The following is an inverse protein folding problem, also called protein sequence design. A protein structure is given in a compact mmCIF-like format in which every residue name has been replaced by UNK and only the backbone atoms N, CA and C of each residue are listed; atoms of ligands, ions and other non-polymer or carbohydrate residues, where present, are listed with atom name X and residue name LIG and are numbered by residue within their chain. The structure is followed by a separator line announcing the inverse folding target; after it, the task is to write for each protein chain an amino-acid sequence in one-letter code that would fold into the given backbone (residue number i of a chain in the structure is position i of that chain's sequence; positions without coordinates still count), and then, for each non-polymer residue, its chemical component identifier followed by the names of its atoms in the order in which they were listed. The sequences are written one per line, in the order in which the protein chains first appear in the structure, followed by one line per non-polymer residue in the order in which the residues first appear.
data_IF_468099629558
#
_entry.id   IF_468099629558
#
_cell.length_a   1.000
_cell.length_b   1.000
_cell.length_c   1.000
_cell.angle_alpha   90.00
_cell.angle_beta   90.00
_cell.angle_gamma   90.00
#
_symmetry.space_group_name_H-M   'P 1'
#
loop_
_entity.id
_entity.type
_entity.pdbx_description
1 polymer ?
#
# COMPACT_ATOMS: atom_id res chain seq x y z
N UNK A 1 0.62 65.84 22.20
CA UNK A 1 1.93 65.43 21.68
C UNK A 1 2.01 64.22 20.91
N UNK A 2 2.46 64.23 19.84
CA UNK A 2 2.35 63.12 18.77
C UNK A 2 3.16 62.65 18.72
N UNK A 3 3.00 60.55 18.34
CA UNK A 3 3.98 60.12 17.28
C UNK A 3 2.79 59.04 16.63
N UNK A 4 3.31 58.85 15.24
CA UNK A 4 2.78 58.10 13.97
C UNK A 4 4.06 56.63 14.58
N UNK A 5 3.35 55.43 13.95
CA UNK A 5 3.95 55.02 12.65
C UNK A 5 3.07 53.61 12.34
N UNK A 6 3.07 53.83 11.19
CA UNK A 6 2.28 52.52 10.22
C UNK A 6 3.61 51.27 9.62
N UNK A 7 3.08 50.00 9.71
CA UNK A 7 4.26 48.93 8.98
C UNK A 7 3.15 47.57 9.43
N UNK A 8 2.69 46.93 8.71
CA UNK A 8 3.06 47.08 6.73
C UNK A 8 2.12 45.52 6.62
N UNK A 9 2.23 45.57 5.22
CA UNK A 9 1.60 44.06 4.47
C UNK A 9 2.47 43.03 4.85
N UNK A 10 1.70 41.82 4.26
CA UNK A 10 2.58 40.43 4.50
C UNK A 10 1.61 39.40 3.86
N UNK A 11 1.66 39.25 2.89
CA UNK A 11 1.04 37.96 2.31
C UNK A 11 2.03 36.71 2.70
N UNK A 12 0.73 35.33 2.95
CA UNK A 12 1.29 33.91 2.90
C UNK A 12 1.39 33.81 1.40
N UNK A 13 2.80 33.32 1.13
CA UNK A 13 3.51 32.87 0.25
C UNK A 13 4.68 31.50 0.73
N UNK A 14 3.96 30.01 0.13
CA UNK A 14 4.92 29.14 0.13
C UNK A 14 6.06 28.71 0.95
N UNK A 15 5.99 28.10 1.43
CA UNK A 15 7.44 26.89 2.35
C UNK A 15 7.21 25.86 1.46
N UNK A 16 7.79 25.62 0.26
CA UNK A 16 8.52 24.83 -0.31
C UNK A 16 9.21 24.09 0.86
N UNK A 17 9.26 22.61 1.17
CA UNK A 17 10.83 22.19 1.99
C UNK A 17 11.62 21.95 0.90
N UNK A 18 13.04 22.26 1.55
CA UNK A 18 14.89 21.96 0.73
C UNK A 18 14.93 20.36 0.67
N UNK A 19 14.60 19.57 -0.16
CA UNK A 19 15.86 18.69 -0.81
C UNK A 19 17.21 18.83 -0.31
N UNK A 20 18.33 18.75 0.32
CA UNK A 20 19.48 18.55 0.22
C UNK A 20 20.20 17.93 -0.95
N UNK A 21 20.52 18.56 -1.94
CA UNK A 21 21.73 17.99 -2.78
C UNK A 21 23.30 18.33 -2.33
N UNK A 22 23.94 17.08 -2.20
CA UNK A 22 25.36 17.51 -2.61
C UNK A 22 26.47 16.43 -2.20
N UNK A 23 26.45 15.38 -2.86
CA UNK A 23 27.87 14.70 -3.19
C UNK A 23 27.65 14.12 -4.20
N UNK A 24 28.54 14.81 -5.39
CA UNK A 24 28.86 14.34 -6.69
C UNK A 24 30.45 13.53 -6.02
N UNK A 25 30.64 12.19 -7.23
CA UNK A 25 32.03 11.44 -7.25
C UNK A 25 32.22 10.11 -7.39
N UNK A 26 31.69 9.60 -8.78
CA UNK A 26 32.35 8.74 -9.62
C UNK A 26 33.06 7.47 -9.02
N UNK A 27 32.56 6.10 -9.32
CA UNK A 27 33.47 5.24 -10.00
C UNK A 27 32.43 4.32 -10.17
N UNK A 28 33.18 3.90 -11.51
CA UNK A 28 32.50 3.18 -12.46
C UNK A 28 33.17 1.44 -11.70
N UNK A 29 32.55 0.31 -11.14
CA UNK A 29 32.79 -0.49 -11.06
C UNK A 29 31.48 -1.54 -11.95
N UNK A 30 31.66 -2.24 -13.09
CA UNK A 30 30.33 -3.66 -13.24
C UNK A 30 31.17 -4.70 -12.39
N UNK A 31 30.30 -4.79 -11.56
CA UNK A 31 29.97 -5.94 -10.59
C UNK A 31 29.02 -6.84 -11.34
N UNK A 32 29.14 -7.88 -11.70
CA UNK A 32 29.03 -9.28 -12.09
C UNK A 32 28.06 -9.58 -10.96
N UNK A 33 26.87 -9.14 -11.18
CA UNK A 33 25.25 -10.09 -10.16
C UNK A 33 25.77 -11.34 -10.52
N UNK A 34 25.53 -12.80 -9.42
CA UNK A 34 25.46 -13.79 -9.20
C UNK A 34 24.34 -14.67 -10.00
N UNK A 35 24.51 -15.59 -10.61
CA UNK A 35 23.85 -16.32 -11.77
C UNK A 35 23.02 -16.94 -10.79
N UNK A 36 21.27 -16.78 -10.69
CA UNK A 36 20.94 -17.22 -9.82
C UNK A 36 20.20 -17.82 -10.87
N UNK A 37 20.23 -19.18 -10.84
CA UNK A 37 19.67 -19.63 -11.73
C UNK A 37 18.13 -19.98 -11.76
N UNK A 38 16.79 -19.03 -12.02
CA UNK A 38 15.56 -19.26 -12.53
C UNK A 38 15.42 -18.53 -13.63
N UNK A 39 15.01 -19.53 -14.86
CA UNK A 39 14.54 -19.20 -16.00
C UNK A 39 13.45 -18.58 -16.17
N UNK A 40 14.02 -17.09 -16.02
CA UNK A 40 13.08 -16.02 -16.22
C UNK A 40 13.14 -15.41 -17.76
N UNK A 41 12.43 -15.13 -18.94
CA UNK A 41 13.06 -15.29 -20.07
C UNK A 41 13.51 -13.60 -20.45
N UNK A 42 12.41 -12.48 -19.21
CA UNK A 42 12.30 -11.55 -19.64
C UNK A 42 12.63 -10.38 -18.18
N UNK A 43 13.00 -9.29 -18.54
CA UNK A 43 14.16 -8.89 -17.40
C UNK A 43 12.44 -8.22 -16.59
N UNK A 44 12.78 -8.42 -15.38
CA UNK A 44 11.69 -8.43 -14.23
C UNK A 44 11.09 -6.61 -13.96
N UNK A 45 9.90 -6.44 -14.31
CA UNK A 45 9.24 -5.12 -13.67
C UNK A 45 9.34 -4.45 -15.15
N UNK A 46 8.97 -3.03 -15.89
CA UNK A 46 8.54 -2.26 -16.40
C UNK A 46 10.50 -1.96 -17.02
N UNK A 47 10.58 -1.80 -18.03
CA UNK A 47 11.72 -0.62 -18.91
C UNK A 47 11.84 0.53 -17.93
N UNK A 48 12.93 0.87 -17.90
CA UNK A 48 12.77 2.26 -17.51
C UNK A 48 12.38 4.22 -17.46
N UNK A 49 11.94 2.93 -18.37
CA UNK A 49 10.51 4.41 -19.49
C UNK A 49 10.02 3.70 -20.69
N UNK A 50 8.86 4.46 -20.97
CA UNK A 50 8.36 3.99 -22.42
C UNK A 50 9.09 4.89 -23.57
N UNK A 51 9.43 3.60 -24.85
CA UNK A 51 9.78 4.51 -25.78
C UNK A 51 8.69 4.78 -26.64
N UNK A 52 8.08 6.20 -26.42
CA UNK A 52 7.32 7.03 -26.77
C UNK A 52 7.47 6.78 -28.59
N UNK A 53 6.49 7.05 -29.14
CA UNK A 53 6.06 7.31 -30.54
C UNK A 53 6.40 8.75 -30.66
N UNK A 54 6.95 9.55 -31.51
CA UNK A 54 7.23 11.13 -31.68
C UNK A 54 5.70 11.49 -32.12
N UNK A 55 5.41 12.48 -31.46
CA UNK A 55 4.19 13.25 -32.02
C UNK A 55 4.88 14.68 -32.84
N UNK A 56 3.68 14.97 -33.14
CA UNK A 56 4.23 16.82 -33.81
C UNK A 56 3.90 17.86 -33.09
N UNK A 57 4.85 18.88 -32.92
CA UNK A 57 5.18 19.56 -31.76
C UNK A 57 3.97 20.30 -31.51
N UNK A 58 3.80 20.14 -30.38
CA UNK A 58 2.63 20.87 -29.04
C UNK A 58 1.68 19.62 -28.88
N UNK A 59 1.93 18.18 -29.02
CA UNK A 59 1.13 17.45 -28.98
C UNK A 59 1.47 16.24 -27.39
N UNK A 60 1.06 15.98 -26.69
CA UNK A 60 1.53 14.85 -25.73
C UNK A 60 1.55 13.58 -26.62
N UNK A 61 2.50 13.15 -26.30
CA UNK A 61 2.81 11.71 -26.93
C UNK A 61 1.83 10.95 -26.27
N UNK A 62 0.93 10.00 -27.08
CA UNK A 62 0.33 9.21 -26.68
C UNK A 62 0.43 7.71 -27.16
N UNK A 63 1.44 7.08 -28.05
CA UNK A 63 1.60 5.94 -28.06
C UNK A 63 3.33 5.72 -27.73
N UNK A 64 3.25 4.47 -27.35
CA UNK A 64 4.69 3.95 -27.41
C UNK A 64 4.95 2.51 -28.06
N UNK A 65 6.15 2.25 -28.28
CA UNK A 65 6.75 1.18 -28.74
C UNK A 65 6.76 -0.11 -28.23
N UNK A 66 6.21 -1.06 -28.17
CA UNK A 66 6.43 -2.10 -27.32
C UNK A 66 7.13 -3.55 -27.80
N UNK A 67 8.36 -3.26 -27.41
CA UNK A 67 9.74 -4.34 -27.96
C UNK A 67 10.20 -4.90 -27.31
N UNK A 68 9.52 -4.75 -25.84
CA UNK A 68 10.18 -5.58 -24.63
C UNK A 68 10.33 -7.02 -24.50
N UNK A 69 9.23 -7.73 -25.23
CA UNK A 69 8.76 -8.75 -25.23
C UNK A 69 8.59 -9.60 -26.28
N UNK A 70 9.36 -10.56 -26.51
CA UNK A 70 9.41 -11.35 -27.45
C UNK A 70 7.95 -11.72 -28.53
N UNK A 71 8.07 -12.10 -29.16
CA UNK A 71 6.59 -12.73 -29.86
C UNK A 71 6.20 -13.90 -29.09
N UNK A 72 6.87 -15.15 -28.64
CA UNK A 72 6.79 -15.92 -28.12
C UNK A 72 5.64 -16.20 -26.65
N UNK A 73 6.02 -14.67 -26.44
CA UNK A 73 5.39 -14.54 -25.05
C UNK A 73 3.74 -14.38 -25.41
N UNK A 74 3.26 -13.71 -26.50
CA UNK A 74 2.31 -13.48 -26.58
C UNK A 74 1.68 -14.94 -27.75
N UNK A 75 2.23 -16.14 -27.93
CA UNK A 75 1.24 -16.67 -28.45
C UNK A 75 2.11 -18.04 -28.24
N UNK A 76 2.85 -18.38 -27.32
CA UNK A 76 3.69 -19.73 -26.20
C UNK A 76 3.28 -19.29 -25.21
N UNK A 77 2.69 -19.08 -24.40
CA UNK A 77 2.53 -18.86 -22.97
C UNK A 77 3.60 -20.25 -22.53
N UNK A 78 4.49 -19.58 -21.52
CA UNK A 78 5.24 -20.64 -20.75
C UNK A 78 4.64 -21.33 -19.37
N UNK A 79 3.23 -20.26 -19.05
CA UNK A 79 2.41 -20.61 -17.67
C UNK A 79 1.35 -21.30 -17.88
N UNK A 80 0.35 -22.26 -17.03
CA UNK A 80 -1.01 -22.09 -17.74
C UNK A 80 -1.72 -20.76 -17.22
N UNK A 81 -2.45 -20.55 -18.41
CA UNK A 81 -3.83 -19.20 -18.21
C UNK A 81 -4.60 -18.94 -17.82
N UNK A 82 -4.73 -18.59 -16.73
CA UNK A 82 -5.87 -18.69 -15.62
C UNK A 82 -6.50 -17.41 -16.18
N UNK A 83 -5.87 -16.30 -16.81
CA UNK A 83 -7.10 -15.35 -17.26
C UNK A 83 -8.07 -14.95 -16.78
N UNK A 84 -8.22 -14.85 -15.43
CA UNK A 84 -9.25 -14.58 -14.14
C UNK A 84 -9.88 -13.53 -14.93
N UNK A 85 -9.62 -12.10 -15.00
CA UNK A 85 -10.51 -11.19 -15.81
C UNK A 85 -10.83 -11.34 -17.29
N UNK A 86 -9.96 -11.55 -17.76
CA UNK A 86 -10.65 -11.72 -19.47
C UNK A 86 -11.33 -12.78 -19.99
N UNK A 87 -11.50 -13.90 -18.69
CA UNK A 87 -12.31 -15.18 -19.01
C UNK A 87 -13.38 -14.59 -18.05
N UNK A 88 -13.72 -13.81 -17.24
CA UNK A 88 -14.53 -13.13 -16.24
C UNK A 88 -14.43 -15.01 -15.28
N UNK A 89 -12.99 -15.11 -14.84
CA UNK A 89 -13.10 -16.81 -14.03
C UNK A 89 -13.58 -17.90 -14.33
N UNK A 90 -13.08 -17.81 -16.05
CA UNK A 90 -13.62 -19.32 -16.78
C UNK A 90 -15.07 -19.50 -17.24
N UNK A 91 -15.95 -18.22 -17.41
CA UNK A 91 -17.27 -18.12 -18.11
C UNK A 91 -17.28 -17.81 -19.44
N UNK A 92 -15.83 -17.61 -20.19
CA UNK A 92 -15.60 -17.34 -21.20
C UNK A 92 -14.07 -17.74 -21.72
N UNK A 93 -13.90 -18.43 -22.67
CA UNK A 93 -12.72 -19.22 -23.02
C UNK A 93 -11.40 -18.40 -23.02
N UNK A 94 -10.52 -18.57 -23.42
CA UNK A 94 -9.41 -17.86 -23.20
C UNK A 94 -9.16 -17.67 -24.87
N UNK A 95 -8.69 -16.46 -25.35
CA UNK A 95 -8.54 -15.95 -26.48
C UNK A 95 -6.79 -16.36 -26.88
N UNK A 96 -6.39 -17.44 -27.68
CA UNK A 96 -4.92 -17.88 -28.12
C UNK A 96 -5.01 -16.35 -29.39
N UNK A 97 -3.80 -16.11 -29.91
CA UNK A 97 -3.22 -15.51 -30.76
C UNK A 97 -2.51 -16.45 -32.07
N UNK A 98 -2.87 -16.16 -33.85
CA UNK A 98 -2.13 -16.94 -33.81
C UNK A 98 -1.21 -16.39 -35.18
N UNK A 99 -1.08 -14.90 -34.71
CA UNK A 99 -0.38 -14.24 -35.64
C UNK A 99 0.49 -12.80 -34.56
N UNK A 100 1.36 -12.74 -34.36
CA UNK A 100 2.42 -11.59 -33.56
C UNK A 100 3.39 -10.76 -34.31
N UNK A 101 3.05 -9.63 -34.25
CA UNK A 101 3.90 -8.52 -34.59
C UNK A 101 4.54 -7.93 -33.36
N UNK A 102 5.96 -7.74 -33.62
CA UNK A 102 7.20 -7.32 -32.67
C UNK A 102 7.07 -5.61 -33.29
N UNK A 103 7.43 -5.34 -31.90
CA UNK A 103 7.76 -3.71 -32.23
C UNK A 103 6.14 -2.85 -32.27
N UNK A 104 5.25 -3.24 -32.10
CA UNK A 104 3.81 -2.24 -31.91
C UNK A 104 3.30 -0.56 -31.23
N UNK A 105 2.88 -0.25 -31.95
CA UNK A 105 2.72 1.12 -31.40
C UNK A 105 1.26 0.92 -30.52
N UNK A 106 1.35 0.94 -29.37
CA UNK A 106 -0.34 0.83 -28.32
C UNK A 106 0.05 1.91 -27.84
N UNK A 107 -1.78 2.41 -27.72
CA UNK A 107 -1.75 3.88 -26.76
C UNK A 107 -1.68 3.36 -25.39
N UNK A 108 -1.00 4.46 -24.67
CA UNK A 108 -0.31 4.24 -23.35
C UNK A 108 -1.54 5.19 -22.65
N UNK A 109 -2.24 4.65 -21.87
CA UNK A 109 -3.32 4.35 -21.20
C UNK A 109 -2.98 6.02 -19.77
N UNK A 110 -3.90 7.09 -20.15
CA UNK A 110 -3.93 7.80 -18.84
C UNK A 110 -4.07 7.61 -17.46
N UNK A 111 -3.82 8.30 -16.51
CA UNK A 111 -4.29 7.99 -15.24
C UNK A 111 -5.77 7.71 -15.34
N UNK A 112 -6.26 8.91 -15.93
CA UNK A 112 -8.42 8.31 -15.92
C UNK A 112 -8.08 6.82 -16.46
N UNK A 113 -7.87 6.89 -17.71
CA UNK A 113 -8.27 5.41 -18.08
C UNK A 113 -7.77 3.89 -17.38
N UNK A 114 -6.42 4.07 -16.53
CA UNK A 114 -6.03 2.90 -15.67
C UNK A 114 -7.31 3.31 -14.24
N UNK A 115 -7.68 4.02 -14.04
CA UNK A 115 -8.70 3.96 -12.81
C UNK A 115 -10.00 3.65 -13.66
N UNK A 116 -10.30 4.00 -14.11
CA UNK A 116 -11.68 3.82 -14.85
C UNK A 116 -11.73 2.04 -15.06
N UNK A 117 -10.45 1.46 -15.75
CA UNK A 117 -10.26 -0.14 -15.94
C UNK A 117 -10.45 -0.56 -14.50
N UNK A 118 -9.27 0.00 -13.61
CA UNK A 118 -9.30 -0.63 -12.13
C UNK A 118 -11.29 -0.61 -11.26
N UNK A 119 -11.44 0.80 -11.67
CA UNK A 119 -12.83 0.61 -11.23
C UNK A 119 -13.58 -0.65 -11.71
N UNK A 120 -13.77 -1.10 -13.16
CA UNK A 120 -14.25 -2.32 -13.75
C UNK A 120 -13.75 -3.37 -13.60
N UNK A 121 -12.56 -3.26 -12.94
CA UNK A 121 -12.52 -4.73 -12.38
C UNK A 121 -12.73 -5.00 -10.95
N UNK A 122 -12.36 -3.85 -10.41
CA UNK A 122 -12.66 -4.13 -8.52
C UNK A 122 -14.26 -4.48 -8.80
N UNK A 123 -15.29 -3.90 -9.88
CA UNK A 123 -16.71 -3.94 -9.50
C UNK A 123 -17.15 -5.51 -9.89
N UNK A 124 -16.46 -6.03 -11.03
CA UNK A 124 -16.64 -7.25 -11.00
C UNK A 124 -16.06 -8.65 -10.46
N UNK A 125 -14.40 -8.38 -9.92
CA UNK A 125 -13.87 -9.39 -9.41
C UNK A 125 -13.07 -9.15 -8.25
N UNK A 126 -13.37 -8.38 -7.05
CA UNK A 126 -13.16 -8.00 -5.94
C UNK A 126 -13.16 -9.15 -5.30
N UNK A 127 -13.59 -10.60 -5.33
CA UNK A 127 -13.18 -11.36 -4.46
C UNK A 127 -11.42 -11.94 -4.98
N UNK A 128 -11.59 -12.10 -5.84
CA UNK A 128 -9.91 -12.25 -6.42
C UNK A 128 -9.38 -11.54 -6.60
N UNK A 129 -9.70 -9.75 -6.31
CA UNK A 129 -8.38 -8.86 -6.30
C UNK A 129 -8.46 -8.32 -5.17
N UNK A 130 -8.92 -8.47 -4.09
CA UNK A 130 -9.14 -7.94 -3.15
C UNK A 130 -7.61 -8.35 -1.72
N UNK A 131 -6.98 -9.70 -2.28
CA UNK A 131 -5.71 -10.01 -1.49
C UNK A 131 -4.68 -10.55 -3.18
N UNK A 132 -4.86 -9.91 -3.87
CA UNK A 132 -3.73 -9.94 -4.99
C UNK A 132 -2.58 -9.93 -4.45
N UNK A 133 -1.33 -10.33 -4.88
CA UNK A 133 -0.21 -10.17 -4.61
C UNK A 133 0.70 -9.00 -5.65
N UNK A 134 1.61 -8.50 -5.70
CA UNK A 134 2.46 -8.17 -6.32
C UNK A 134 3.19 -8.74 -7.07
N UNK A 135 2.94 -8.50 -8.49
CA UNK A 135 3.32 -8.73 -9.36
C UNK A 135 5.26 -9.03 -9.90
N UNK A 136 5.36 -10.16 -10.08
CA UNK A 136 7.22 -10.16 -9.88
C UNK A 136 7.75 -10.24 -11.47
N UNK A 137 7.03 -10.99 -11.95
CA UNK A 137 7.48 -11.61 -13.32
C UNK A 137 5.97 -11.49 -14.62
N UNK A 138 6.64 -10.76 -15.42
CA UNK A 138 5.50 -10.89 -16.83
C UNK A 138 4.48 -11.43 -17.23
N UNK A 139 5.14 -13.03 -16.79
CA UNK A 139 4.39 -14.08 -17.08
C UNK A 139 3.28 -14.18 -15.81
N UNK A 140 3.45 -13.20 -15.07
CA UNK A 140 1.75 -13.01 -13.57
C UNK A 140 0.97 -12.98 -14.58
N UNK A 141 0.65 -11.92 -15.52
CA UNK A 141 -0.14 -11.10 -16.25
C UNK A 141 -1.21 -12.38 -16.43
N UNK A 142 -0.54 -13.47 -17.04
CA UNK A 142 -1.39 -14.87 -17.34
C UNK A 142 -2.34 -15.40 -15.99
N UNK A 143 -2.46 -15.24 -15.23
CA UNK A 143 -3.26 -15.09 -13.92
C UNK A 143 -4.18 -14.32 -14.01
N UNK A 144 -4.42 -13.13 -15.15
CA UNK A 144 -5.28 -12.58 -15.06
C UNK A 144 -5.65 -12.13 -16.12
N UNK A 145 -4.53 -11.94 -17.17
CA UNK A 145 -5.28 -11.48 -18.66
C UNK A 145 -4.86 -13.01 -19.39
N UNK A 146 -5.93 -12.73 -20.62
CA UNK A 146 -5.49 -14.00 -21.75
C UNK A 146 -4.31 -13.09 -22.35
N UNK A 147 -3.88 -14.28 -23.47
CA UNK A 147 -2.62 -13.36 -24.29
C UNK A 147 -3.57 -12.55 -25.74
N UNK A 148 -4.43 -12.85 -25.76
CA UNK A 148 -5.28 -11.59 -26.78
C UNK A 148 -5.44 -10.72 -26.16
N UNK A 149 -6.05 -10.00 -24.65
CA UNK A 149 -5.77 -9.08 -23.76
C UNK A 149 -4.40 -8.00 -23.52
N UNK A 150 -3.36 -9.37 -23.25
CA UNK A 150 -1.87 -8.79 -23.12
C UNK A 150 -1.72 -8.21 -24.28
N UNK A 151 -1.66 -8.95 -25.53
CA UNK A 151 -0.98 -8.19 -27.03
C UNK A 151 -2.28 -6.83 -27.15
N UNK A 152 -3.60 -6.70 -27.16
CA UNK A 152 -4.02 -5.83 -27.68
C UNK A 152 -3.88 -4.46 -27.18
N UNK A 153 -3.91 -4.64 -25.91
CA UNK A 153 -3.91 -3.98 -24.61
C UNK A 153 -2.52 -3.09 -24.47
N UNK A 154 -2.25 -4.41 -24.84
CA UNK A 154 -0.43 -3.95 -23.82
C UNK A 154 0.28 -4.50 -23.00
N UNK A 155 1.30 -5.78 -22.57
CA UNK A 155 1.40 -5.46 -21.59
C UNK A 155 1.94 -4.28 -20.56
N UNK A 156 2.91 -3.47 -20.89
CA UNK A 156 2.87 -2.48 -20.09
C UNK A 156 1.66 -1.75 -19.44
N UNK A 157 0.77 -1.40 -20.49
CA UNK A 157 -0.11 -0.69 -19.69
C UNK A 157 -1.29 -1.99 -18.45
N UNK A 158 -1.11 -2.99 -19.02
CA UNK A 158 -1.49 -4.17 -17.80
C UNK A 158 -0.94 -4.26 -16.80
N UNK A 159 0.33 -4.46 -16.97
CA UNK A 159 1.33 -4.26 -15.69
C UNK A 159 0.73 -3.20 -14.99
N UNK A 160 0.69 -1.95 -15.50
CA UNK A 160 1.15 -0.46 -14.74
C UNK A 160 -0.50 -0.62 -13.83
N UNK A 161 -1.50 -1.38 -14.33
CA UNK A 161 -3.57 -1.51 -14.06
C UNK A 161 -3.03 -2.24 -12.80
N UNK A 162 -2.48 -3.45 -12.86
CA UNK A 162 -2.05 -4.22 -11.93
C UNK A 162 -1.74 -3.82 -10.52
N UNK A 163 -0.17 -3.00 -10.56
CA UNK A 163 0.33 -2.10 -9.95
C UNK A 163 -0.52 -1.58 -9.18
N UNK A 164 -1.53 -0.34 -10.25
CA UNK A 164 -2.48 0.81 -9.88
C UNK A 164 -3.36 -0.37 -8.77
N UNK A 165 -3.99 -1.25 -8.79
CA UNK A 165 -4.69 -2.05 -8.26
C UNK A 165 -4.37 -2.67 -7.14
N UNK A 166 -2.64 -3.23 -6.79
CA UNK A 166 -2.30 -3.89 -6.05
C UNK A 166 -2.18 -2.24 -4.66
N UNK A 167 -1.74 -1.42 -5.07
CA UNK A 167 -1.26 -0.28 -4.29
C UNK A 167 -2.64 0.46 -3.66
N UNK A 168 -3.57 0.45 -4.56
CA UNK A 168 -4.78 0.74 -3.81
C UNK A 168 -5.29 -0.16 -2.43
N UNK A 169 -4.93 -1.57 -3.40
CA UNK A 169 -5.15 -2.57 -1.98
C UNK A 169 -4.64 -2.97 -0.59
N UNK A 170 -3.35 -2.43 -0.76
CA UNK A 170 -2.61 -2.17 0.11
C UNK A 170 -2.42 -0.95 0.44
N UNK A 171 -3.15 0.15 0.49
CA UNK A 171 -3.50 1.70 1.01
C UNK A 171 -5.06 1.31 2.10
N UNK A 172 -6.01 0.56 1.25
CA UNK A 172 -7.42 0.04 1.37
C UNK A 172 -7.00 -0.52 3.40
N UNK A 173 -6.17 -1.83 3.25
CA UNK A 173 -6.26 -2.92 3.92
C UNK A 173 -5.23 -1.73 5.46
N UNK A 174 -4.20 -1.21 5.04
CA UNK A 174 -3.58 -0.10 5.69
C UNK A 174 -4.59 0.74 6.27
N UNK A 175 -5.16 1.55 5.90
CA UNK A 175 -6.24 2.13 6.34
C UNK A 175 -7.36 1.84 7.42
N UNK A 176 -7.97 0.84 6.77
CA UNK A 176 -8.73 -0.17 7.78
C UNK A 176 -7.67 -0.71 8.90
N UNK A 177 -6.77 -1.05 8.84
CA UNK A 177 -6.03 -1.64 9.92
C UNK A 177 -5.21 -0.37 10.79
N UNK A 178 -5.35 0.68 10.39
CA UNK A 178 -4.82 1.86 10.97
C UNK A 178 -6.44 2.84 12.09
N UNK A 179 -7.39 2.43 11.54
CA UNK A 179 -8.92 2.60 12.37
C UNK A 179 -9.13 1.65 13.19
N UNK A 180 -8.70 0.55 13.03
CA UNK A 180 -9.27 -0.59 14.19
C UNK A 180 -8.07 -0.91 15.44
N UNK A 181 -6.74 -0.08 14.92
CA UNK A 181 -5.85 0.06 16.14
C UNK A 181 -6.18 1.81 16.51
N UNK A 182 -6.67 2.18 15.78
CA UNK A 182 -7.39 3.46 16.67
C UNK A 182 -8.51 3.40 17.86
N UNK A 183 -9.45 2.81 17.43
CA UNK A 183 -10.59 2.52 18.12
C UNK A 183 -10.07 1.15 19.17
N UNK A 184 -9.18 0.44 19.23
CA UNK A 184 -8.83 -0.71 20.19
C UNK A 184 -8.20 0.55 21.16
N UNK A 185 -7.09 1.44 20.59
CA UNK A 185 -6.55 2.14 21.75
C UNK A 185 -7.75 3.09 22.59
N UNK A 186 -8.34 3.98 21.85
CA UNK A 186 -9.83 4.51 22.24
C UNK A 186 -10.25 3.61 23.10
N UNK A 187 -10.75 2.92 23.09
CA UNK A 187 -11.45 1.70 23.81
C UNK A 187 -10.88 1.41 25.11
N UNK A 188 -10.00 0.95 24.89
CA UNK A 188 -8.63 0.87 26.18
C UNK A 188 -8.48 2.14 27.35
N UNK A 189 -8.50 3.15 26.43
CA UNK A 189 -9.04 4.24 27.18
C UNK A 189 -9.81 4.28 28.18
N UNK A 190 -10.87 4.10 27.60
CA UNK A 190 -12.22 4.80 28.29
C UNK A 190 -12.36 3.27 29.39
N UNK A 191 -11.53 2.08 28.83
CA UNK A 191 -11.95 1.13 30.21
C UNK A 191 -11.06 1.22 31.32
N UNK A 192 -9.48 1.72 30.65
CA UNK A 192 -8.72 2.39 31.98
C UNK A 192 -9.45 3.64 32.86
N UNK A 193 -10.07 4.30 32.40
CA UNK A 193 -10.92 5.26 32.69
C UNK A 193 -12.12 4.81 34.07
N UNK A 194 -12.59 4.01 33.68
CA UNK A 194 -13.39 2.90 34.23
C UNK A 194 -13.73 3.15 36.03
N UNK A 195 -14.20 2.78 36.75
CA UNK A 195 -14.15 3.16 38.07
C UNK A 195 -13.39 2.06 38.30
N UNK A 196 -12.41 1.82 38.89
CA UNK A 196 -11.76 0.38 39.47
C UNK A 196 -10.75 0.14 38.64
N UNK A 197 -10.86 -0.12 37.42
CA UNK A 197 -10.06 -0.82 36.22
C UNK A 197 -8.27 -0.07 36.48
N UNK A 198 -8.21 1.51 36.38
CA UNK A 198 -6.57 1.64 36.81
C UNK A 198 -6.24 0.85 37.73
N UNK A 199 -7.07 0.48 38.59
CA UNK A 199 -5.94 -0.28 39.65
C UNK A 199 -6.47 -1.51 39.59
N UNK A 200 -7.23 -2.33 38.81
CA UNK A 200 -7.11 -3.57 37.86
C UNK A 200 -5.71 -3.89 37.45
N UNK A 201 -5.73 -2.90 36.87
CA UNK A 201 -4.40 -2.89 35.59
C UNK A 201 -3.14 -2.39 36.46
N UNK A 202 -2.87 -1.36 37.35
CA UNK A 202 -2.12 -1.20 38.33
C UNK A 202 -1.04 -2.74 39.10
N UNK A 203 -2.35 -2.88 39.78
CA UNK A 203 -1.76 -3.94 40.52
C UNK A 203 -2.06 -5.63 39.34
N UNK A 204 -2.01 -5.64 38.16
CA UNK A 204 -1.78 -6.82 37.48
C UNK A 204 -0.02 -7.17 37.82
N UNK A 205 0.11 -8.45 37.66
CA UNK A 205 2.01 -9.33 37.72
C UNK A 205 1.69 -9.81 36.57
N UNK A 206 3.07 -9.81 36.08
CA UNK A 206 2.97 -10.56 34.35
C UNK A 206 3.64 -11.30 34.63
N UNK A 207 4.00 -11.80 35.95
CA UNK A 207 4.70 -13.01 36.04
C UNK A 207 3.65 -14.14 35.90
N UNK A 208 2.25 -14.56 35.45
CA UNK A 208 1.21 -15.93 35.12
C UNK A 208 0.04 -15.17 34.55
N UNK A 209 -0.18 -14.20 34.69
CA UNK A 209 -1.89 -13.68 34.15
C UNK A 209 -1.41 -13.64 32.38
N UNK A 210 -2.59 -13.76 31.71
CA UNK A 210 -2.98 -12.58 30.56
C UNK A 210 -3.77 -11.49 31.03
N UNK A 211 -3.13 -10.84 30.48
CA UNK A 211 -3.93 -8.94 31.10
C UNK A 211 -5.49 -9.04 30.79
N UNK A 212 -5.73 -9.75 29.58
CA UNK A 212 -7.20 -10.01 28.97
C UNK A 212 -8.22 -10.54 29.94
N UNK A 213 -7.31 -11.27 31.12
CA UNK A 213 -8.36 -11.76 32.11
C UNK A 213 -8.53 -10.24 33.26
N UNK A 214 -8.33 -9.21 33.18
CA UNK A 214 -8.59 -8.24 34.16
C UNK A 214 -10.44 -7.66 33.24
N UNK A 215 -10.09 -8.15 32.00
CA UNK A 215 -12.11 -8.25 31.21
C UNK A 215 -12.84 -8.95 31.73
N UNK A 216 -14.29 -8.41 32.03
CA UNK A 216 -15.43 -9.11 32.36
C UNK A 216 -15.89 -9.32 31.64
N UNK A 217 -16.91 -10.40 31.80
CA UNK A 217 -18.02 -10.85 30.69
C UNK A 217 -18.17 -9.62 29.64
N UNK A 218 -19.25 -8.77 30.33
CA UNK A 218 -19.36 -7.15 30.16
C UNK A 218 -18.26 -6.49 28.89
N UNK A 219 -17.06 -6.17 29.22
CA UNK A 219 -16.69 -5.67 28.68
C UNK A 219 -15.64 -6.65 27.47
N UNK A 220 -16.34 -8.21 27.47
CA UNK A 220 -15.96 -8.71 26.46
C UNK A 220 -16.91 -8.90 25.38
N UNK A 221 -18.27 -8.56 25.80
CA UNK A 221 -19.58 -8.27 24.63
C UNK A 221 -19.50 -7.11 24.10
N UNK A 222 -18.72 -5.74 24.58
CA UNK A 222 -17.84 -4.62 24.37
C UNK A 222 -17.19 -4.74 22.83
N UNK A 223 -16.12 -5.52 23.05
CA UNK A 223 -14.79 -5.58 22.64
C UNK A 223 -15.64 -6.71 20.97
N UNK A 224 -16.66 -7.16 21.26
CA UNK A 224 -17.22 -7.87 20.09
C UNK A 224 -18.11 -6.95 19.01
N UNK A 225 -18.42 -5.81 19.45
CA UNK A 225 -18.77 -4.35 18.88
C UNK A 225 -18.14 -4.07 17.95
N UNK A 226 -16.33 -4.36 18.19
CA UNK A 226 -15.41 -3.63 17.83
C UNK A 226 -15.55 -4.24 16.33
N UNK A 227 -14.68 -3.58 15.33
CA UNK A 227 -14.66 -4.43 13.88
C UNK A 227 -14.15 -5.64 13.83
N UNK A 228 -13.25 -7.36 13.29
CA UNK A 228 -12.95 -8.03 13.58
C UNK A 228 -11.62 -7.72 13.79
N UNK A 229 -11.05 -7.59 15.48
CA UNK A 229 -10.00 -7.18 16.00
C UNK A 229 -9.47 -8.91 16.79
N UNK A 230 -7.94 -8.45 16.13
CA UNK A 230 -7.43 -9.55 16.84
C UNK A 230 -7.33 -9.53 18.44
N UNK A 231 -8.03 -10.06 19.17
CA UNK A 231 -7.47 -10.09 20.64
C UNK A 231 -6.06 -9.67 20.87
N UNK A 232 -5.24 -10.09 20.43
CA UNK A 232 -3.88 -9.52 20.70
C UNK A 232 -3.05 -8.57 20.57
N UNK A 233 -4.00 -7.35 19.82
CA UNK A 233 -4.21 -5.57 19.73
C UNK A 233 -4.61 -5.42 21.20
N UNK A 234 -5.77 -5.74 21.61
CA UNK A 234 -6.24 -5.45 23.29
C UNK A 234 -5.42 -5.72 23.91
N UNK A 235 -4.69 -6.88 24.20
CA UNK A 235 -4.30 -7.50 24.69
C UNK A 235 -2.55 -6.42 24.58
N UNK A 236 -1.84 -6.02 23.95
CA UNK A 236 -0.64 -5.29 23.59
C UNK A 236 -0.93 -3.69 23.74
N UNK A 237 -2.34 -3.07 23.38
CA UNK A 237 -2.44 -1.64 23.94
C UNK A 237 -3.04 -1.54 25.62
N UNK A 238 -3.44 -2.95 26.24
CA UNK A 238 -3.66 -3.02 27.72
C UNK A 238 -2.36 -3.05 28.14
N UNK A 239 -1.00 -3.52 27.96
CA UNK A 239 0.25 -3.97 28.18
C UNK A 239 0.58 -2.70 28.43
N UNK A 240 1.17 -1.69 27.18
CA UNK A 240 1.29 -0.27 26.88
C UNK A 240 0.88 0.10 27.79
N UNK A 241 -0.24 0.64 28.52
CA UNK A 241 -1.05 1.30 29.33
C UNK A 241 -0.68 0.85 30.55
N UNK A 242 -0.57 0.01 31.31
CA UNK A 242 -0.05 -0.66 32.26
C UNK A 242 1.40 -0.59 32.65
N UNK A 243 2.02 -0.65 31.84
CA UNK A 243 3.81 0.23 31.90
C UNK A 243 3.55 1.34 31.98
N UNK A 244 2.78 2.21 31.15
CA UNK A 244 2.30 3.61 31.47
C UNK A 244 2.58 4.30 33.02
N UNK A 245 0.93 3.46 33.56
CA UNK A 245 1.08 3.66 34.75
C UNK A 245 2.05 3.09 35.97
N UNK A 246 2.85 2.20 35.14
CA UNK A 246 4.43 2.05 36.03
C UNK A 246 5.46 2.23 35.88
N UNK A 247 5.26 3.59 34.81
CA UNK A 247 6.32 4.73 35.15
C UNK A 247 7.38 4.05 34.14
N UNK A 248 7.03 3.02 33.37
CA UNK A 248 8.07 2.61 32.28
C UNK A 248 8.78 3.58 31.40
N UNK A 249 10.32 3.83 30.97
CA UNK A 249 10.51 4.50 30.31
C UNK A 249 10.08 4.82 29.03
N UNK A 250 10.10 3.49 27.78
CA UNK A 250 9.53 3.39 26.64
C UNK A 250 8.11 3.64 26.42
N UNK A 251 7.51 3.43 27.28
CA UNK A 251 5.64 3.34 27.57
C UNK A 251 5.41 5.27 27.65
N UNK A 252 6.20 5.91 28.20
CA UNK A 252 5.82 7.57 28.26
C UNK A 252 5.73 7.70 26.97
N UNK A 253 4.79 9.18 26.87
CA UNK A 253 4.57 9.73 25.44
C UNK A 253 5.96 10.82 25.01
N UNK A 254 6.40 10.01 23.95
CA UNK A 254 7.55 10.69 23.09
C UNK A 254 7.25 12.19 23.08
N UNK A 255 8.64 12.75 22.77
CA UNK A 255 8.39 14.10 22.13
C UNK A 255 7.72 14.61 20.58
N UNK A 256 7.34 16.07 20.22
CA UNK A 256 7.19 16.33 19.10
C UNK A 256 8.49 15.98 17.50
N UNK A 257 8.28 15.35 17.17
CA UNK A 257 7.02 14.48 16.09
C UNK A 257 6.76 13.30 16.33
N UNK A 258 6.97 12.67 17.40
CA UNK A 258 7.06 11.21 17.44
C UNK A 258 5.79 11.00 18.47
N UNK A 259 5.16 11.87 19.24
CA UNK A 259 3.28 11.75 19.20
C UNK A 259 2.68 12.49 18.56
N UNK A 260 3.27 12.94 17.14
CA UNK A 260 1.61 12.68 16.51
C UNK A 260 0.96 11.79 15.39
N UNK A 261 -0.16 12.24 15.44
CA UNK A 261 -1.13 11.49 15.07
C UNK A 261 -0.41 11.04 13.67
N UNK A 262 0.06 11.13 12.33
CA UNK A 262 0.94 11.22 11.39
C UNK A 262 1.84 10.25 11.61
N UNK A 263 2.84 10.86 12.42
CA UNK A 263 3.85 9.49 13.05
C UNK A 263 3.49 8.14 13.05
N UNK A 264 2.49 7.97 14.41
CA UNK A 264 2.04 6.86 15.02
C UNK A 264 0.92 6.11 13.91
N UNK A 265 0.12 7.16 12.62
CA UNK A 265 -0.45 6.29 11.63
C UNK A 265 0.23 5.69 10.82
N UNK A 266 1.90 5.81 10.02
CA UNK A 266 3.13 5.56 9.30
C UNK A 266 3.22 4.72 10.23
N UNK A 267 3.85 4.59 11.41
CA UNK A 267 4.73 3.36 12.09
C UNK A 267 3.74 2.14 12.82
N UNK A 268 2.63 1.96 12.57
CA UNK A 268 1.21 1.05 13.14
C UNK A 268 0.97 1.42 14.42
N UNK A 269 1.23 2.19 14.91
CA UNK A 269 1.73 2.32 16.61
C UNK A 269 0.29 3.05 17.53
N UNK A 270 -0.75 3.69 16.40
CA UNK A 270 -1.96 4.02 17.05
C UNK A 270 -2.67 3.42 18.35
N UNK A 271 -2.99 2.68 18.04
CA UNK A 271 -3.66 1.96 19.52
C UNK A 271 -2.53 2.14 21.06
N UNK A 272 -1.28 3.25 20.70
CA UNK A 272 -0.69 3.29 22.40
C UNK A 272 -1.16 5.26 22.06
N UNK A 273 -0.99 5.87 20.81
CA UNK A 273 -1.01 7.00 20.92
C UNK A 273 -1.38 8.18 21.76
N UNK A 274 -2.71 8.00 22.05
CA UNK A 274 -3.46 8.57 23.36
C UNK A 274 -3.67 7.60 24.53
N UNK A 275 -2.72 6.88 24.80
CA UNK A 275 -2.59 6.27 25.85
C UNK A 275 -1.95 7.45 27.29
N UNK A 276 -3.35 8.00 27.85
CA UNK A 276 -2.90 8.87 28.65
C UNK A 276 -1.90 8.65 30.44
N UNK A 277 -1.60 9.70 30.73
CA UNK A 277 -0.56 9.42 32.10
C UNK A 277 -1.44 10.03 33.16
#
# INVERSE_FOLDING_TARGET
MASNNHGGPGSFQDQRFPMNNDHDGRGTMANSMPVNSSSHYYPNGIPDGYKMVGTKEGETPRLYIEDNLPTAFYNQPTKEIKAIFSTNNGEFPTRGLSHVISARQIDLWSAEELQERANAIRKKHWSHMKSMPQLEYWEDLYDYFDCYDIYFQGAMNLWNLMLHLYHENQCLVRNLHQEILAEVGHWCDEWAGKSGNKKKLLDFKDLHGNILNLLSSDDRVDLQGLPPVSMDLVRNALKFRHDQLQGKPWAQPAPYPQNSLGFQWEEGTLQHWLGES
#
